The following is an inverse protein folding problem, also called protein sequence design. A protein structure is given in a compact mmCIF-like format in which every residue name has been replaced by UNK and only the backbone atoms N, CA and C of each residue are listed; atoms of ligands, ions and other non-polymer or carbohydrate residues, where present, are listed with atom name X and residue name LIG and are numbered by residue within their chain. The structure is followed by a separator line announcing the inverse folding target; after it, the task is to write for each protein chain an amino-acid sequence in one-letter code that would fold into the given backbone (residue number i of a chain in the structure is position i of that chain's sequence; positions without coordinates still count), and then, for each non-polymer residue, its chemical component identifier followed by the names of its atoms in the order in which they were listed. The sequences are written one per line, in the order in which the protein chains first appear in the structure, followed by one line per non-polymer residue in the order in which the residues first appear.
data_IF_717031409590
#
_entry.id   IF_717031409590
#
_cell.length_a   1.000
_cell.length_b   1.000
_cell.length_c   1.000
_cell.angle_alpha   90.00
_cell.angle_beta   90.00
_cell.angle_gamma   90.00
#
_symmetry.space_group_name_H-M   'P 1'
#
loop_
_entity.id
_entity.type
_entity.pdbx_description
1 polymer ?
#
# COMPACT_ATOMS: atom_id res chain seq x y z
N UNK A 1 -4.61 20.84 19.42
CA UNK A 1 -5.93 21.53 19.37
C UNK A 1 -6.34 20.69 18.42
N UNK A 2 -7.96 19.80 18.72
CA UNK A 2 -8.71 18.99 17.63
C UNK A 2 -9.50 20.17 16.96
N UNK A 3 -9.55 19.79 15.64
CA UNK A 3 -10.47 20.16 15.07
C UNK A 3 -11.61 20.49 15.50
N UNK A 4 -12.44 21.43 15.69
CA UNK A 4 -13.76 21.48 16.47
C UNK A 4 -14.83 21.27 15.56
N UNK A 5 -14.87 21.10 14.02
CA UNK A 5 -16.22 20.93 13.09
C UNK A 5 -15.66 19.43 12.31
N UNK A 6 -16.57 18.20 11.99
CA UNK A 6 -16.73 17.48 11.72
C UNK A 6 -16.05 18.03 9.95
N UNK A 7 -15.46 17.46 9.31
CA UNK A 7 -15.18 17.47 7.89
C UNK A 7 -15.23 16.00 7.33
N UNK A 8 -16.00 15.76 6.33
CA UNK A 8 -15.61 14.50 5.39
C UNK A 8 -15.39 14.76 3.92
N UNK A 9 -14.82 13.96 3.61
CA UNK A 9 -13.80 13.61 2.38
C UNK A 9 -14.65 12.01 1.91
N UNK A 10 -15.26 12.08 0.37
CA UNK A 10 -16.28 10.72 -0.66
C UNK A 10 -14.92 10.49 -1.69
N UNK A 11 -14.16 9.43 -1.17
CA UNK A 11 -13.47 8.71 -1.94
C UNK A 11 -13.67 7.57 -2.74
N UNK A 12 -15.20 7.50 -2.99
CA UNK A 12 -15.78 6.65 -3.77
C UNK A 12 -16.75 7.18 -5.06
N UNK A 13 -17.13 6.31 -5.33
CA UNK A 13 -17.44 6.40 -7.17
C UNK A 13 -19.31 6.49 -6.54
N UNK A 14 -19.47 7.14 -5.79
CA UNK A 14 -21.21 7.26 -5.26
C UNK A 14 -21.21 8.43 -4.53
N UNK A 15 -22.18 9.25 -4.67
CA UNK A 15 -22.62 10.13 -3.31
C UNK A 15 -22.66 9.87 -2.21
N UNK A 16 -22.01 9.85 -1.35
CA UNK A 16 -22.99 9.03 0.52
C UNK A 16 -23.68 10.46 0.82
N UNK A 17 -24.55 10.43 2.22
CA UNK A 17 -24.86 11.75 2.60
C UNK A 17 -25.37 10.77 4.19
N UNK A 18 -24.22 11.64 5.23
CA UNK A 18 -24.51 11.48 6.22
C UNK A 18 -26.31 12.00 7.25
N UNK A 19 -26.28 10.74 7.47
CA UNK A 19 -27.89 10.88 8.13
C UNK A 19 -28.25 10.86 9.55
N UNK A 20 -26.86 10.68 10.28
CA UNK A 20 -27.47 10.63 12.00
C UNK A 20 -25.79 10.57 12.31
N UNK A 21 -25.98 11.72 14.06
CA UNK A 21 -24.69 11.79 14.37
C UNK A 21 -25.43 11.31 15.77
N UNK A 22 -24.13 10.52 16.46
CA UNK A 22 -24.59 9.75 17.65
C UNK A 22 -23.33 9.84 18.42
N UNK A 23 -23.44 10.55 20.10
CA UNK A 23 -22.17 10.78 20.74
C UNK A 23 -22.56 9.91 21.82
N UNK A 24 -21.02 9.34 22.34
CA UNK A 24 -20.47 8.54 23.39
C UNK A 24 -19.77 8.91 24.05
N UNK A 25 -19.49 8.95 25.29
CA UNK A 25 -18.51 9.17 26.80
C UNK A 25 -17.30 8.62 26.57
N UNK A 26 -16.16 9.03 26.58
CA UNK A 26 -14.85 7.80 26.36
C UNK A 26 -15.13 7.24 27.22
N UNK A 27 -14.71 5.71 27.44
CA UNK A 27 -14.75 4.23 28.14
C UNK A 27 -14.16 5.18 29.56
N UNK A 28 -14.69 4.89 30.62
CA UNK A 28 -14.27 5.11 31.96
C UNK A 28 -12.61 3.71 32.37
N UNK A 29 -11.53 4.62 32.29
CA UNK A 29 -10.60 3.42 32.70
C UNK A 29 -10.45 2.46 33.50
N UNK A 30 -10.47 1.83 33.38
CA UNK A 30 -10.77 0.40 34.69
C UNK A 30 -9.18 0.62 34.84
N UNK A 31 -9.07 1.22 36.61
CA UNK A 31 -7.39 1.67 37.37
C UNK A 31 -8.03 -0.12 37.40
N UNK A 32 -6.10 -0.90 36.63
CA UNK A 32 -6.25 -1.92 37.09
C UNK A 32 -4.77 -2.83 36.60
N UNK A 33 -3.86 -2.86 36.46
CA UNK A 33 -2.93 -3.41 35.77
C UNK A 33 -2.53 -2.62 34.64
N UNK A 34 -0.90 -2.40 35.20
CA UNK A 34 0.09 -2.98 34.57
C UNK A 34 1.50 -1.85 34.56
N UNK A 35 2.08 -1.75 35.47
CA UNK A 35 3.37 -0.42 35.32
C UNK A 35 4.70 -1.17 34.80
N UNK A 36 4.62 -2.33 34.46
CA UNK A 36 5.74 -3.18 33.40
C UNK A 36 5.63 -2.44 31.53
N UNK A 37 4.21 -1.86 31.43
CA UNK A 37 4.11 -2.01 29.86
C UNK A 37 4.25 -0.41 29.56
N UNK A 38 4.90 0.38 30.66
CA UNK A 38 5.39 1.64 30.46
C UNK A 38 6.65 2.01 29.28
N UNK A 39 7.62 0.76 29.32
CA UNK A 39 8.82 1.53 28.50
C UNK A 39 8.77 1.01 27.15
N UNK A 40 8.23 0.12 26.86
CA UNK A 40 7.54 -0.35 25.36
C UNK A 40 6.73 0.70 24.50
N UNK A 41 6.06 1.58 24.69
CA UNK A 41 4.94 2.66 24.22
C UNK A 41 6.10 3.75 24.28
N UNK A 42 6.05 4.24 24.92
CA UNK A 42 6.63 5.86 24.60
C UNK A 42 7.69 6.57 23.14
N UNK A 43 7.94 5.48 22.69
CA UNK A 43 8.48 5.94 21.40
C UNK A 43 7.37 5.63 20.21
N UNK A 44 5.93 5.00 20.83
CA UNK A 44 5.28 4.96 19.71
C UNK A 44 3.55 5.73 19.97
N UNK A 45 3.72 6.50 21.10
CA UNK A 45 2.69 7.26 21.49
C UNK A 45 2.76 8.73 20.99
N UNK A 46 3.66 8.78 19.87
CA UNK A 46 3.69 10.51 19.66
C UNK A 46 3.09 10.55 18.32
N UNK A 47 2.98 9.38 17.29
CA UNK A 47 2.77 9.48 15.92
C UNK A 47 2.07 9.09 14.77
N UNK A 48 1.05 8.33 15.92
CA UNK A 48 -0.37 7.69 15.14
C UNK A 48 -1.51 8.65 15.06
N UNK A 49 -1.92 9.26 14.08
CA UNK A 49 -2.81 10.60 14.51
C UNK A 49 -3.96 10.12 13.96
N UNK A 50 -4.35 8.68 12.88
CA UNK A 50 -5.15 7.85 12.46
C UNK A 50 -5.97 7.25 13.39
N UNK A 51 -5.22 6.70 14.67
CA UNK A 51 -6.05 5.94 15.54
C UNK A 51 -5.77 6.37 17.06
N UNK A 52 -6.72 5.96 17.79
CA UNK A 52 -6.12 6.51 19.30
C UNK A 52 -5.47 5.73 19.78
N UNK A 53 -4.81 6.29 21.20
CA UNK A 53 -3.41 4.99 21.87
C UNK A 53 -4.35 4.37 23.18
N UNK A 54 -5.60 3.93 23.12
CA UNK A 54 -5.74 2.84 24.00
C UNK A 54 -6.72 1.98 23.74
N UNK A 55 -7.00 0.89 23.97
CA UNK A 55 -8.18 -0.48 23.30
C UNK A 55 -9.53 0.44 23.63
N UNK A 56 -10.41 1.13 22.22
CA UNK A 56 -11.17 1.23 22.81
C UNK A 56 -12.40 0.75 22.69
N UNK A 57 -13.12 -0.27 23.52
CA UNK A 57 -14.03 -1.43 23.38
C UNK A 57 -14.97 -0.57 22.24
N UNK A 58 -15.32 -1.29 21.72
CA UNK A 58 -16.79 -1.05 20.33
C UNK A 58 -17.73 -0.44 21.05
N UNK A 59 -18.30 0.46 20.49
CA UNK A 59 -20.03 1.00 20.87
C UNK A 59 -20.66 0.04 20.19
N UNK A 60 -21.48 -1.03 21.09
CA UNK A 60 -22.61 -1.93 21.05
C UNK A 60 -23.92 -1.37 20.31
N UNK A 61 -24.29 -2.48 20.01
CA UNK A 61 -26.08 -1.30 19.47
C UNK A 61 -26.63 -1.11 21.18
N UNK A 62 -26.48 -1.81 22.07
CA UNK A 62 -26.92 -1.84 23.30
C UNK A 62 -26.46 -0.32 24.13
N UNK A 63 -25.27 0.30 23.68
CA UNK A 63 -24.65 1.57 24.23
C UNK A 63 -25.75 2.27 24.04
N UNK A 64 -26.17 3.60 24.63
CA UNK A 64 -26.82 5.04 24.45
C UNK A 64 -26.31 5.53 24.30
N UNK A 65 -26.49 6.68 23.07
CA UNK A 65 -25.92 7.79 23.09
C UNK A 65 -26.42 8.88 24.09
N UNK A 66 -25.47 9.94 24.57
CA UNK A 66 -25.76 11.07 25.51
C UNK A 66 -26.28 12.27 24.80
N UNK A 67 -25.73 12.32 23.13
CA UNK A 67 -26.10 13.51 22.48
C UNK A 67 -26.55 12.94 20.94
N UNK A 68 -27.31 13.07 20.33
CA UNK A 68 -27.96 12.72 19.35
C UNK A 68 -28.58 13.78 17.72
N UNK A 69 -28.37 13.78 17.05
CA UNK A 69 -28.84 14.53 15.78
C UNK A 69 -29.44 13.31 14.87
N UNK A 70 -30.41 13.46 14.49
CA UNK A 70 -31.30 12.86 13.51
C UNK A 70 -31.47 13.55 11.88
N UNK A 71 -31.71 12.89 11.28
CA UNK A 71 -32.49 13.74 9.84
C UNK A 71 -31.67 14.37 9.62
N UNK A 72 -30.43 14.52 9.58
CA UNK A 72 -29.59 14.81 8.27
C UNK A 72 -29.51 14.74 7.25
N UNK A 73 -29.18 16.00 6.64
CA UNK A 73 -28.86 15.59 5.13
C UNK A 73 -27.78 16.02 4.40
N UNK A 74 -26.50 15.52 4.54
CA UNK A 74 -25.55 16.03 4.52
C UNK A 74 -24.52 15.82 3.03
N UNK A 75 -24.97 16.03 1.71
CA UNK A 75 -24.67 14.96 0.57
C UNK A 75 -23.38 15.36 0.79
N UNK A 76 -22.29 14.67 0.02
CA UNK A 76 -21.06 14.84 -0.24
C UNK A 76 -20.95 13.96 -1.33
N UNK A 77 -20.35 14.45 -2.55
CA UNK A 77 -20.19 14.04 -3.66
C UNK A 77 -18.88 13.09 -3.99
N UNK A 78 -19.41 12.39 -5.34
CA UNK A 78 -17.78 11.36 -5.52
C UNK A 78 -16.39 12.35 -5.73
N UNK A 79 -15.24 11.88 -4.78
CA UNK A 79 -14.34 12.68 -4.71
C UNK A 79 -14.52 14.19 -4.85
N UNK A 80 -15.17 14.37 -3.82
CA UNK A 80 -15.30 15.92 -3.31
C UNK A 80 -15.24 16.15 -1.34
N UNK A 81 -14.51 16.78 -0.63
CA UNK A 81 -14.52 17.15 0.39
C UNK A 81 -15.14 18.60 0.79
N UNK A 82 -16.44 17.69 2.02
CA UNK A 82 -17.01 18.99 2.91
C UNK A 82 -17.29 19.40 4.12
N UNK A 83 -16.89 20.53 4.34
CA UNK A 83 -16.51 20.89 5.91
C UNK A 83 -18.02 20.72 6.20
N UNK A 84 -17.86 20.25 7.43
CA UNK A 84 -19.76 20.62 8.05
C UNK A 84 -20.39 21.38 9.25
N UNK A 85 -21.07 22.06 9.38
CA UNK A 85 -21.39 22.72 10.65
C UNK A 85 -22.04 21.89 11.45
N UNK A 86 -21.12 20.55 11.63
CA UNK A 86 -21.11 19.51 12.97
C UNK A 86 -20.16 19.62 13.67
N UNK A 87 -20.19 20.19 15.12
CA UNK A 87 -18.87 19.47 15.72
C UNK A 87 -18.34 18.56 15.88
N UNK A 88 -17.18 18.16 16.14
CA UNK A 88 -16.72 16.68 15.94
C UNK A 88 -17.08 16.31 17.33
N UNK A 89 -17.27 16.76 18.78
CA UNK A 89 -17.35 16.68 19.86
C UNK A 89 -18.17 18.21 20.71
N UNK A 90 -18.96 17.50 21.70
CA UNK A 90 -19.79 18.82 22.13
C UNK A 90 -19.41 19.03 23.86
N UNK A 91 -18.66 18.47 24.97
CA UNK A 91 -18.19 18.45 25.82
C UNK A 91 -16.37 17.90 26.05
N UNK A 92 -15.84 17.25 25.30
CA UNK A 92 -14.75 16.82 25.50
C UNK A 92 -14.07 15.92 24.10
N UNK A 93 -12.90 16.51 23.21
CA UNK A 93 -12.32 15.61 22.10
C UNK A 93 -12.17 14.41 22.10
N UNK A 94 -12.27 13.84 23.98
CA UNK A 94 -12.18 12.27 23.80
C UNK A 94 -13.29 11.88 23.76
N UNK A 95 -14.39 12.52 23.29
CA UNK A 95 -15.51 11.61 23.02
C UNK A 95 -15.94 11.28 21.64
N UNK A 96 -16.83 9.97 21.38
CA UNK A 96 -16.80 9.10 20.60
C UNK A 96 -17.83 9.05 19.96
N UNK A 97 -17.85 9.12 18.71
CA UNK A 97 -18.94 9.47 17.31
C UNK A 97 -19.62 8.27 16.75
N UNK A 98 -20.81 7.78 16.51
CA UNK A 98 -21.22 6.91 15.43
C UNK A 98 -21.80 7.61 14.63
N UNK A 99 -21.29 7.33 13.28
CA UNK A 99 -22.05 8.17 12.17
C UNK A 99 -22.53 7.33 11.13
N UNK A 100 -23.94 7.48 10.76
CA UNK A 100 -24.76 6.99 9.62
C UNK A 100 -24.48 7.34 8.24
N UNK A 101 -24.26 7.10 7.50
CA UNK A 101 -24.19 7.68 6.10
C UNK A 101 -25.51 6.32 5.33
N UNK A 102 -25.88 6.86 4.59
CA UNK A 102 -27.04 6.18 3.19
C UNK A 102 -26.24 6.42 2.35
N UNK A 103 -26.56 5.46 1.17
CA UNK A 103 -25.78 5.15 -0.50
C UNK A 103 -26.64 4.65 -0.82
N UNK A 104 -27.66 5.12 -1.68
CA UNK A 104 -28.35 4.32 -2.95
C UNK A 104 -29.34 3.29 -1.93
N UNK A 105 -30.07 4.25 -0.82
CA UNK A 105 -30.86 3.27 0.03
C UNK A 105 -30.43 2.35 0.97
N UNK A 106 -29.31 2.66 0.89
CA UNK A 106 -28.84 1.03 2.07
C UNK A 106 -27.51 1.99 2.74
N UNK A 107 -27.91 1.62 4.40
CA UNK A 107 -27.27 2.79 5.55
C UNK A 107 -26.01 1.94 5.77
N UNK A 108 -24.63 2.69 6.57
CA UNK A 108 -23.96 2.11 6.69
C UNK A 108 -23.16 3.07 7.69
N UNK A 109 -22.98 1.94 8.95
CA UNK A 109 -22.08 3.03 10.24
C UNK A 109 -20.64 3.11 10.36
N UNK A 110 -20.04 4.03 10.91
CA UNK A 110 -18.44 3.67 11.70
C UNK A 110 -18.12 4.65 13.00
N UNK A 111 -17.64 4.05 13.47
CA UNK A 111 -17.40 4.62 14.63
C UNK A 111 -15.64 5.39 14.68
N UNK A 112 -16.06 6.65 15.60
CA UNK A 112 -14.66 7.44 15.33
C UNK A 112 -14.73 8.42 16.73
N UNK A 113 -13.11 8.03 17.38
CA UNK A 113 -12.25 7.55 16.79
C UNK A 113 -12.30 6.01 16.50
N UNK A 114 -11.74 5.43 15.32
CA UNK A 114 -11.64 4.02 15.06
C UNK A 114 -10.74 3.44 16.13
N UNK A 115 -11.30 2.46 16.91
CA UNK A 115 -10.39 1.42 17.77
C UNK A 115 -9.36 0.74 17.33
N UNK A 116 -8.33 0.60 17.91
CA UNK A 116 -6.70 -0.28 17.52
C UNK A 116 -7.20 -1.50 17.44
N UNK A 117 -8.01 -2.21 17.63
CA UNK A 117 -8.13 -3.59 17.30
C UNK A 117 -9.22 -4.01 16.42
N UNK A 118 -9.85 -3.25 15.90
CA UNK A 118 -11.12 -3.00 14.81
C UNK A 118 -10.66 -3.03 13.17
N UNK A 119 -11.76 -3.30 12.74
CA UNK A 119 -11.28 -2.75 11.03
C UNK A 119 -11.66 -1.22 10.77
N UNK A 120 -11.10 0.13 10.10
CA UNK A 120 -11.93 0.95 9.48
C UNK A 120 -12.82 0.45 8.53
N UNK A 121 -13.31 -0.90 8.18
CA UNK A 121 -14.31 -1.36 7.72
C UNK A 121 -15.98 -0.51 8.03
N UNK A 122 -16.88 0.20 7.48
CA UNK A 122 -17.89 0.47 7.80
C UNK A 122 -18.81 -0.63 8.19
N UNK A 123 -19.71 -0.67 9.24
CA UNK A 123 -20.94 -1.55 9.16
C UNK A 123 -22.05 -1.82 8.29
N UNK A 124 -21.94 -2.24 7.60
CA UNK A 124 -23.39 -2.49 6.61
C UNK A 124 -24.52 -2.82 7.87
N UNK A 125 -25.73 -2.18 7.75
CA UNK A 125 -26.99 -2.30 8.61
C UNK A 125 -27.95 -3.22 7.47
N UNK A 126 -27.44 -3.49 6.32
CA UNK A 126 -28.16 -4.28 4.97
C UNK A 126 -27.97 -5.98 5.03
N UNK A 127 -28.28 -6.63 5.18
CA UNK A 127 -27.85 -8.36 5.19
C UNK A 127 -27.25 -8.34 3.91
N UNK A 128 -27.44 -8.09 2.82
CA UNK A 128 -26.35 -8.78 1.84
C UNK A 128 -26.19 -6.61 1.00
N UNK A 129 -25.24 -6.30 1.41
CA UNK A 129 -24.89 -4.85 0.99
C UNK A 129 -24.61 -5.08 -0.19
N UNK A 130 -25.22 -3.68 -1.08
CA UNK A 130 -24.31 -3.79 -2.47
C UNK A 130 -23.10 -3.09 -2.65
N UNK A 131 -23.22 -2.13 -1.52
CA UNK A 131 -21.46 -1.40 -1.12
C UNK A 131 -20.95 -1.80 0.22
N UNK A 132 -19.62 -1.54 -0.27
CA UNK A 132 -18.71 -1.87 1.30
C UNK A 132 -17.98 -0.57 1.33
N UNK A 133 -17.75 0.09 2.20
CA UNK A 133 -16.57 1.06 2.88
C UNK A 133 -15.81 0.74 4.01
N UNK A 134 -14.64 1.65 3.99
CA UNK A 134 -13.57 1.37 4.82
C UNK A 134 -13.77 3.45 5.49
N UNK A 135 -13.92 3.44 6.31
CA UNK A 135 -13.34 5.11 6.98
C UNK A 135 -12.43 5.08 7.59
N UNK A 136 -11.55 6.25 7.17
CA UNK A 136 -10.19 6.60 8.13
C UNK A 136 -10.55 7.81 8.78
N UNK A 137 -10.06 7.96 9.78
CA UNK A 137 -10.25 9.37 10.41
C UNK A 137 -9.11 9.46 10.78
N UNK A 138 -8.94 11.03 11.01
CA UNK A 138 -7.68 11.90 11.75
C UNK A 138 -8.45 12.55 12.26
N UNK A 139 -7.79 12.17 13.54
CA UNK A 139 -8.60 12.61 15.05
C UNK A 139 -8.11 14.03 15.05
N UNK A 140 -6.45 14.97 14.93
CA UNK A 140 -7.01 15.89 15.34
C UNK A 140 -7.27 17.18 14.44
N UNK A 141 -7.86 16.79 13.04
CA UNK A 141 -8.48 17.65 12.09
C UNK A 141 -9.94 16.56 11.94
N UNK A 142 -10.12 16.04 12.97
CA UNK A 142 -11.84 15.74 13.10
C UNK A 142 -12.18 15.58 11.41
N UNK A 143 -11.63 14.89 10.57
CA UNK A 143 -11.56 14.65 9.43
C UNK A 143 -11.58 13.28 9.15
N UNK A 144 -13.12 13.07 8.74
CA UNK A 144 -13.94 11.79 8.16
C UNK A 144 -13.30 11.53 6.33
N UNK A 145 -12.45 10.61 6.01
CA UNK A 145 -12.30 9.57 4.39
C UNK A 145 -12.83 8.25 4.61
N UNK A 146 -14.32 8.34 3.54
CA UNK A 146 -14.80 7.49 3.42
C UNK A 146 -14.56 7.06 2.00
N UNK A 147 -13.73 5.10 2.04
CA UNK A 147 -13.04 4.89 0.53
C UNK A 147 -14.03 3.75 0.21
N UNK A 148 -14.39 3.20 -1.11
CA UNK A 148 -15.08 2.09 -1.29
C UNK A 148 -13.58 1.17 -1.21
N UNK A 149 -14.57 -0.02 -0.18
CA UNK A 149 -14.02 -0.70 0.39
C UNK A 149 -14.32 -2.03 -0.26
N UNK A 150 -13.12 -2.31 -1.29
CA UNK A 150 -13.17 -3.55 -2.12
C UNK A 150 -13.15 -5.02 -1.82
N UNK A 151 -13.02 -6.07 -1.68
CA UNK A 151 -12.68 -7.24 -1.14
C UNK A 151 -10.86 -7.15 -1.44
N UNK A 152 -9.95 -6.96 -0.38
CA UNK A 152 -8.83 -6.55 -0.40
C UNK A 152 -7.68 -7.60 -0.87
N UNK A 153 -8.30 -9.17 -0.96
CA UNK A 153 -8.25 -10.40 -1.42
C UNK A 153 -8.39 -10.19 -2.84
N UNK A 154 -9.41 -9.88 -3.65
CA UNK A 154 -9.37 -9.58 -4.88
C UNK A 154 -10.09 -8.43 -5.58
N UNK A 155 -9.42 -7.19 -5.20
CA UNK A 155 -9.80 -5.46 -4.93
C UNK A 155 -9.41 -5.36 -6.70
N UNK A 156 -8.24 -5.97 -8.01
CA UNK A 156 -8.46 -5.86 -9.45
C UNK A 156 -9.57 -6.23 -9.95
N UNK A 157 -10.67 -6.98 -9.39
CA UNK A 157 -11.36 -7.51 -10.10
C UNK A 157 -12.95 -6.49 -10.55
N UNK A 158 -12.57 -5.38 -9.46
CA UNK A 158 -13.60 -4.79 -9.84
C UNK A 158 -13.33 -3.51 -10.46
N UNK A 159 -11.89 -3.22 -11.47
CA UNK A 159 -11.55 -2.70 -12.45
C UNK A 159 -11.72 -3.29 -14.32
N UNK A 160 -11.73 -2.39 -14.63
CA UNK A 160 -11.66 -2.89 -16.05
C UNK A 160 -10.47 -3.71 -16.95
N UNK A 161 -10.78 -4.47 -17.67
CA UNK A 161 -9.30 -4.97 -18.30
C UNK A 161 -8.57 -4.25 -19.13
N UNK A 162 -8.93 -3.24 -19.56
CA UNK A 162 -8.62 -1.92 -20.67
C UNK A 162 -7.94 -0.98 -19.84
N UNK A 163 -7.73 -0.96 -18.27
CA UNK A 163 -7.42 -0.21 -17.64
C UNK A 163 -5.65 -0.75 -17.79
N UNK A 164 -4.53 0.87 -17.52
CA UNK A 164 -2.94 -0.14 -17.97
C UNK A 164 -2.81 -0.06 -16.42
N UNK A 165 -1.60 -0.88 -16.73
CA UNK A 165 -1.72 -1.18 -15.08
C UNK A 165 -0.92 -0.33 -14.18
N UNK A 166 -0.04 0.35 -14.79
CA UNK A 166 0.47 1.39 -14.24
C UNK A 166 -0.13 2.81 -13.81
N UNK A 167 -1.58 2.72 -14.73
CA UNK A 167 -2.80 3.62 -14.06
C UNK A 167 -3.41 2.85 -12.35
N UNK A 168 -3.26 2.52 -11.92
CA UNK A 168 -3.65 1.39 -10.63
C UNK A 168 -2.56 2.45 -9.14
N UNK A 169 -3.50 2.74 -8.25
CA UNK A 169 -2.73 2.75 -7.17
C UNK A 169 -2.32 1.92 -6.36
N UNK A 170 -1.03 0.49 -6.59
CA UNK A 170 -0.62 -0.43 -5.93
C UNK A 170 -0.13 -0.37 -4.65
N UNK A 171 -0.27 -0.85 -3.27
CA UNK A 171 0.24 -1.15 -1.95
C UNK A 171 1.46 -2.32 -2.36
N UNK A 172 2.68 -1.78 -2.36
CA UNK A 172 4.37 -2.95 -1.94
C UNK A 172 4.36 -2.82 -0.77
N UNK A 173 4.87 -3.78 -0.70
CA UNK A 173 6.07 -3.81 0.45
C UNK A 173 7.84 -4.10 -0.11
N UNK A 174 8.33 -3.78 0.73
CA UNK A 174 10.07 -3.40 0.37
C UNK A 174 10.43 -4.46 1.14
N UNK A 175 11.23 -4.92 0.59
CA UNK A 175 11.81 -6.77 1.10
C UNK A 175 10.91 -7.66 1.19
N UNK A 176 10.12 -7.86 0.48
CA UNK A 176 8.39 -8.28 0.97
C UNK A 176 8.73 -9.60 2.14
N UNK A 177 9.55 -10.86 1.92
CA UNK A 177 9.66 -11.84 2.78
C UNK A 177 10.47 -11.73 4.25
N UNK A 178 10.81 -10.14 4.54
CA UNK A 178 11.48 -9.93 5.64
C UNK A 178 10.99 -9.70 6.72
N UNK A 179 10.08 -10.72 7.25
CA UNK A 179 8.85 -10.52 8.45
C UNK A 179 9.37 -11.42 9.50
N UNK A 180 10.18 -12.35 9.27
CA UNK A 180 11.19 -13.72 10.01
C UNK A 180 11.95 -13.18 11.09
N UNK A 181 12.18 -13.83 11.96
CA UNK A 181 13.20 -13.71 12.85
C UNK A 181 14.91 -13.15 12.74
N UNK A 182 15.10 -12.14 12.83
CA UNK A 182 16.05 -11.43 11.79
C UNK A 182 16.25 -10.17 13.41
N UNK A 183 18.00 -9.80 13.25
CA UNK A 183 18.38 -8.51 13.69
C UNK A 183 17.25 -7.07 13.14
N UNK A 184 16.98 -6.28 13.85
CA UNK A 184 16.20 -5.59 13.46
C UNK A 184 16.05 -4.56 12.64
N UNK A 185 17.41 -4.15 12.31
CA UNK A 185 17.44 -3.43 11.03
C UNK A 185 17.34 -4.13 10.05
N UNK A 186 17.76 -5.64 10.21
CA UNK A 186 17.41 -6.49 8.56
C UNK A 186 15.54 -6.74 8.65
N UNK A 187 14.81 -6.65 9.64
CA UNK A 187 13.45 -7.32 9.69
C UNK A 187 12.83 -5.78 8.57
N UNK A 188 12.08 -5.53 7.71
CA UNK A 188 11.51 -4.66 6.96
C UNK A 188 9.85 -4.99 7.28
N UNK A 189 9.35 -5.95 7.29
CA UNK A 189 7.70 -6.66 7.15
C UNK A 189 7.17 -7.16 8.95
N UNK A 190 6.41 -6.56 9.18
CA UNK A 190 5.24 -7.36 10.21
C UNK A 190 4.94 -8.83 9.81
N UNK A 191 4.04 -8.78 9.08
CA UNK A 191 3.74 -10.24 8.58
C UNK A 191 4.17 -10.51 7.28
N UNK A 192 3.75 -12.19 7.19
CA UNK A 192 4.38 -12.61 5.65
C UNK A 192 3.50 -12.57 4.72
N UNK A 193 4.17 -12.83 3.38
CA UNK A 193 3.68 -12.84 2.23
C UNK A 193 2.40 -13.26 2.04
N UNK A 194 1.88 -14.08 1.99
CA UNK A 194 0.53 -14.30 2.19
C UNK A 194 -0.42 -13.62 2.44
N UNK A 195 -0.24 -13.16 4.22
CA UNK A 195 -0.95 -11.94 4.70
C UNK A 195 -1.01 -10.41 4.02
N UNK A 196 0.25 -10.10 3.66
CA UNK A 196 0.46 -9.20 2.67
C UNK A 196 -0.61 -9.21 1.71
N UNK A 197 -0.49 -10.43 0.85
CA UNK A 197 -1.41 -10.73 -0.23
C UNK A 197 -3.04 -10.56 -0.24
N UNK A 198 -3.25 -11.39 0.95
CA UNK A 198 -4.66 -10.78 1.38
C UNK A 198 -5.64 -9.76 1.72
N UNK A 199 -4.62 -8.70 2.30
CA UNK A 199 -5.02 -7.36 2.39
C UNK A 199 -4.59 -6.81 1.45
N UNK A 200 -4.20 -6.87 0.13
CA UNK A 200 -4.19 -6.14 -0.74
C UNK A 200 -2.95 -5.58 -1.50
N UNK A 201 -1.84 -6.00 -1.15
CA UNK A 201 -0.13 -5.78 -1.64
C UNK A 201 -0.53 -6.54 -3.15
N UNK A 202 0.00 -6.01 -3.96
CA UNK A 202 0.07 -6.04 -5.50
C UNK A 202 1.75 -5.70 -6.20
N UNK A 203 2.36 -5.29 -5.58
CA UNK A 203 3.63 -5.43 -5.50
C UNK A 203 5.08 -5.92 -4.62
N UNK A 204 5.78 -6.41 -4.61
CA UNK A 204 6.55 -7.30 -4.15
C UNK A 204 8.33 -6.82 -4.41
N UNK A 205 8.97 -5.76 -3.91
CA UNK A 205 10.39 -5.52 -3.94
C UNK A 205 11.25 -7.57 -3.04
N UNK A 206 11.82 -8.06 -4.12
CA UNK A 206 12.74 -9.52 -3.93
C UNK A 206 13.72 -9.53 -4.23
N UNK A 207 14.39 -9.40 -2.90
CA UNK A 207 15.69 -9.86 -3.41
C UNK A 207 16.42 -10.75 -3.24
N UNK A 208 17.45 -11.49 -3.59
CA UNK A 208 17.62 -12.68 -4.11
C UNK A 208 19.56 -12.74 -4.51
N UNK A 209 20.12 -13.77 -3.91
CA UNK A 209 21.42 -14.77 -3.85
C UNK A 209 21.32 -16.07 -4.56
N UNK A 210 21.67 -15.78 -5.93
CA UNK A 210 21.83 -17.08 -6.37
C UNK A 210 23.43 -17.96 -5.71
N UNK A 211 22.90 -19.04 -4.81
CA UNK A 211 23.18 -20.27 -3.96
C UNK A 211 24.36 -20.87 -4.86
N UNK A 212 23.71 -21.08 -6.39
CA UNK A 212 24.73 -22.08 -7.18
C UNK A 212 25.15 -21.21 -8.79
N UNK A 213 25.53 -20.16 -8.64
CA UNK A 213 25.42 -18.78 -9.76
C UNK A 213 26.39 -19.87 -10.95
N UNK A 214 27.45 -20.78 -10.79
CA UNK A 214 28.09 -21.32 -11.80
C UNK A 214 27.51 -22.88 -12.14
N UNK A 215 26.21 -23.30 -11.57
CA UNK A 215 25.51 -24.38 -12.10
C UNK A 215 24.02 -23.75 -12.53
N UNK A 216 23.93 -23.74 -13.69
CA UNK A 216 22.51 -22.71 -14.59
C UNK A 216 21.60 -24.04 -14.17
N UNK A 217 21.91 -25.23 -14.17
CA UNK A 217 20.77 -26.41 -13.89
C UNK A 217 20.21 -26.88 -12.43
N UNK A 218 20.90 -25.20 -11.30
CA UNK A 218 20.09 -25.45 -10.58
C UNK A 218 19.56 -24.06 -10.05
N UNK A 219 18.31 -24.32 -9.16
CA UNK A 219 17.18 -23.35 -9.45
C UNK A 219 17.18 -22.19 -7.79
N UNK A 220 18.21 -23.21 -7.17
CA UNK A 220 18.06 -22.43 -5.44
C UNK A 220 18.24 -20.48 -5.78
N UNK A 221 17.37 -19.61 -5.26
CA UNK A 221 17.77 -18.39 -5.39
C UNK A 221 17.13 -18.49 -3.50
N UNK A 222 18.51 -17.92 -2.80
CA UNK A 222 18.18 -17.37 -1.34
C UNK A 222 17.49 -16.39 -1.34
N UNK A 223 16.38 -15.61 -0.38
CA UNK A 223 16.11 -14.56 -0.17
C UNK A 223 16.98 -13.77 0.80
N UNK A 224 17.70 -12.51 0.77
CA UNK A 224 18.18 -11.66 1.25
C UNK A 224 17.81 -10.29 2.03
N UNK A 225 19.04 -9.82 2.75
CA UNK A 225 18.70 -8.32 2.78
C UNK A 225 20.51 -7.71 2.77
N UNK A 226 20.77 -7.14 1.41
CA UNK A 226 22.09 -6.71 1.50
C UNK A 226 22.79 -8.20 2.11
N UNK A 227 23.97 -8.30 2.99
CA UNK A 227 24.67 -9.31 3.03
C UNK A 227 23.79 -10.07 3.80
N UNK A 228 23.11 -9.83 4.80
CA UNK A 228 22.60 -10.70 5.41
C UNK A 228 21.13 -11.83 5.46
N UNK A 229 21.17 -13.10 6.13
CA UNK A 229 20.13 -13.83 5.60
C UNK A 229 18.80 -13.20 6.37
N UNK A 230 17.41 -12.79 5.58
CA UNK A 230 16.18 -12.64 6.13
C UNK A 230 15.99 -13.65 7.33
N UNK A 231 16.40 -14.12 7.73
CA UNK A 231 15.76 -15.34 8.94
C UNK A 231 17.38 -16.02 9.74
N UNK A 232 17.10 -15.71 10.77
CA UNK A 232 18.71 -16.45 11.72
C UNK A 232 18.19 -17.95 12.07
N UNK A 233 16.90 -18.53 11.51
CA UNK A 233 16.70 -19.68 11.81
C UNK A 233 17.02 -20.96 10.13
N UNK A 234 17.80 -20.04 9.36
CA UNK A 234 18.28 -21.00 8.25
C UNK A 234 17.53 -20.09 6.96
N UNK A 235 18.10 -20.47 6.31
CA UNK A 235 17.73 -19.92 4.36
C UNK A 235 16.09 -20.19 4.26
N UNK A 236 15.55 -19.03 3.75
CA UNK A 236 14.67 -19.18 3.17
C UNK A 236 14.73 -19.08 1.65
N UNK A 237 14.07 -19.42 0.56
CA UNK A 237 14.22 -19.76 -1.19
C UNK A 237 13.21 -18.91 -1.66
N UNK A 238 13.28 -18.43 -2.97
CA UNK A 238 12.34 -17.41 -3.44
C UNK A 238 11.32 -18.61 -3.86
N UNK A 239 11.86 -20.12 -4.45
CA UNK A 239 10.54 -21.29 -4.52
C UNK A 239 10.23 -21.17 -3.73
N UNK A 240 9.97 -21.26 -2.66
CA UNK A 240 8.91 -21.41 -1.98
C UNK A 240 7.82 -19.89 -1.47
N UNK A 241 8.57 -19.04 -1.71
CA UNK A 241 7.80 -17.87 -2.29
C UNK A 241 6.74 -17.66 -3.08
N UNK A 242 7.29 -18.09 -4.38
CA UNK A 242 6.51 -18.60 -5.57
C UNK A 242 5.61 -19.00 -5.35
N UNK A 243 5.48 -20.77 -4.91
CA UNK A 243 4.67 -21.48 -4.62
C UNK A 243 3.28 -20.67 -3.84
N UNK A 244 3.44 -19.91 -2.71
CA UNK A 244 2.61 -19.05 -1.97
C UNK A 244 1.65 -18.24 -2.89
N UNK A 245 2.45 -17.18 -4.03
CA UNK A 245 2.54 -16.46 -4.82
C UNK A 245 1.36 -17.08 -5.98
N UNK A 246 2.00 -18.38 -6.48
CA UNK A 246 0.88 -18.66 -7.91
C UNK A 246 -0.32 -19.58 -6.90
N UNK A 247 -0.19 -20.19 -5.54
CA UNK A 247 -1.38 -20.44 -4.84
C UNK A 247 -2.34 -18.99 -5.26
N UNK A 248 -1.98 -17.89 -4.62
CA UNK A 248 -3.12 -16.79 -4.62
C UNK A 248 -3.43 -16.31 -5.48
N UNK A 249 -2.99 -16.68 -6.60
CA UNK A 249 -3.22 -16.04 -7.85
C UNK A 249 -4.47 -17.55 -8.67
N UNK A 250 -3.95 -18.62 -8.27
CA UNK A 250 -4.84 -19.51 -8.45
C UNK A 250 -6.83 -18.79 -7.86
N UNK A 251 -6.20 -18.64 -6.21
CA UNK A 251 -7.25 -18.83 -5.96
C UNK A 251 -8.15 -17.24 -6.22
N UNK A 252 -7.57 -16.23 -6.62
CA UNK A 252 -8.05 -14.90 -6.78
C UNK A 252 -7.48 -14.45 -8.35
N UNK A 253 -7.90 -15.04 -9.40
CA UNK A 253 -7.54 -14.74 -10.67
C UNK A 253 -7.36 -13.78 -11.66
N UNK A 254 -8.33 -12.95 -11.00
CA UNK A 254 -8.92 -11.71 -11.00
C UNK A 254 -7.62 -10.43 -10.95
N UNK A 255 -6.98 -11.14 -10.35
CA UNK A 255 -5.54 -10.04 -9.83
C UNK A 255 -4.17 -10.23 -10.41
N UNK A 256 -3.60 -9.43 -10.02
CA UNK A 256 -2.12 -9.53 -10.83
C UNK A 256 -0.91 -9.05 -9.61
N UNK A 257 0.19 -9.74 -9.68
CA UNK A 257 1.35 -9.41 -9.43
C UNK A 257 2.26 -8.78 -9.88
N UNK A 258 2.84 -7.92 -9.31
CA UNK A 258 4.65 -7.10 -9.21
C UNK A 258 5.60 -7.57 -9.07
N UNK A 259 6.27 -8.20 -9.67
CA UNK A 259 7.22 -8.58 -8.58
C UNK A 259 8.73 -8.00 -9.41
N UNK A 260 9.48 -6.69 -8.41
CA UNK A 260 10.95 -6.34 -8.70
C UNK A 260 11.53 -7.59 -7.96
N UNK A 261 12.52 -8.02 -9.12
CA UNK A 261 13.75 -8.73 -8.42
C UNK A 261 15.41 -8.26 -8.84
N UNK A 262 15.59 -7.89 -7.60
CA UNK A 262 17.68 -7.35 -8.14
C UNK A 262 18.09 -8.36 -7.33
N UNK A 263 19.29 -9.04 -7.45
CA UNK A 263 20.81 -9.31 -7.11
C UNK A 263 21.21 -8.58 -5.77
N UNK A 264 20.79 -9.32 -5.16
CA UNK A 264 21.66 -9.03 -3.97
C UNK A 264 22.27 -10.20 -3.01
N UNK A 265 23.34 -10.13 -1.53
CA UNK A 265 24.07 -11.06 -1.14
C UNK A 265 25.52 -10.84 -1.01
N UNK A 266 26.57 -11.98 -0.70
CA UNK A 266 27.35 -11.74 -0.72
C UNK A 266 28.02 -13.07 -1.62
N UNK A 267 29.05 -12.57 -2.17
CA UNK A 267 30.16 -13.58 -2.99
C UNK A 267 29.86 -12.85 -4.30
N UNK A 268 30.18 -13.64 -6.00
CA UNK A 268 30.22 -13.40 -7.37
C UNK A 268 29.65 -13.54 -7.80
N UNK A 269 28.14 -13.97 -7.63
CA UNK A 269 27.29 -14.28 -8.64
C UNK A 269 26.87 -12.85 -9.08
N UNK A 270 26.74 -13.05 -10.73
CA UNK A 270 26.40 -11.83 -11.63
C UNK A 270 24.72 -11.57 -11.66
N UNK A 271 24.79 -10.76 -12.48
CA UNK A 271 23.27 -10.85 -13.31
C UNK A 271 23.15 -11.42 -14.29
N UNK A 272 23.80 -11.99 -14.99
CA UNK A 272 23.66 -12.78 -16.17
C UNK A 272 23.30 -14.45 -15.62
N UNK A 273 24.02 -14.51 -14.60
CA UNK A 273 23.49 -15.52 -14.02
C UNK A 273 22.11 -16.06 -13.44
N UNK A 274 21.90 -14.16 -12.74
CA UNK A 274 20.51 -14.49 -11.68
C UNK A 274 19.45 -14.82 -12.81
N UNK A 275 19.85 -13.70 -14.40
CA UNK A 275 18.89 -13.79 -15.41
C UNK A 275 18.14 -15.17 -16.22
N UNK A 276 19.50 -16.02 -16.28
CA UNK A 276 19.47 -17.44 -16.88
C UNK A 276 18.69 -18.07 -16.01
N UNK A 277 18.87 -18.23 -14.78
CA UNK A 277 18.46 -19.22 -13.26
C UNK A 277 16.81 -18.51 -13.09
N UNK A 278 16.18 -17.34 -13.43
CA UNK A 278 15.07 -16.69 -13.24
C UNK A 278 14.48 -17.39 -14.69
N UNK A 279 15.02 -17.07 -16.32
CA UNK A 279 14.33 -17.44 -17.02
C UNK A 279 14.31 -19.17 -17.56
N UNK A 280 14.93 -19.73 -17.15
CA UNK A 280 14.96 -20.52 -17.58
C UNK A 280 13.91 -22.02 -16.15
N UNK A 281 13.89 -21.34 -15.11
CA UNK A 281 13.28 -22.13 -13.77
C UNK A 281 12.28 -21.59 -13.48
N UNK A 282 11.90 -19.96 -13.77
CA UNK A 282 11.05 -19.52 -12.99
C UNK A 282 9.63 -18.95 -14.01
N UNK A 283 10.48 -18.42 -15.22
CA UNK A 283 9.79 -17.46 -16.47
C UNK A 283 9.85 -17.81 -17.60
N UNK A 284 9.93 -18.89 -17.95
CA UNK A 284 9.90 -19.32 -19.41
C UNK A 284 8.80 -19.51 -19.77
N UNK A 285 8.78 -19.96 -21.20
CA UNK A 285 7.98 -20.06 -21.88
C UNK A 285 6.47 -21.19 -21.39
N UNK A 286 5.28 -20.27 -21.36
CA UNK A 286 4.44 -21.06 -21.08
C UNK A 286 3.86 -20.90 -19.39
N UNK A 287 5.03 -20.42 -18.66
CA UNK A 287 5.18 -19.80 -17.41
C UNK A 287 4.14 -18.63 -17.44
N UNK A 288 3.48 -18.29 -16.07
CA UNK A 288 2.26 -17.17 -15.42
C UNK A 288 2.89 -16.13 -15.89
N UNK A 289 4.58 -15.75 -16.11
CA UNK A 289 5.19 -14.37 -15.94
C UNK A 289 5.03 -13.87 -17.26
N UNK A 290 4.87 -12.73 -17.08
CA UNK A 290 4.52 -11.82 -17.78
C UNK A 290 6.18 -11.15 -18.26
N UNK A 291 6.65 -11.35 -18.97
CA UNK A 291 8.57 -11.28 -19.67
C UNK A 291 8.19 -10.17 -20.50
N UNK A 292 7.39 -9.87 -21.21
CA UNK A 292 7.35 -8.64 -22.15
C UNK A 292 8.26 -7.15 -21.98
N UNK A 293 9.05 -6.81 -22.74
CA UNK A 293 9.43 -5.49 -21.94
C UNK A 293 8.31 -4.22 -22.26
N UNK A 294 7.17 -4.22 -22.09
CA UNK A 294 5.71 -3.39 -21.97
C UNK A 294 5.39 -3.42 -20.48
N UNK A 295 4.54 -2.69 -20.01
CA UNK A 295 3.92 -2.53 -19.24
C UNK A 295 2.41 -2.80 -20.01
N UNK A 296 2.00 -4.11 -19.09
CA UNK A 296 0.28 -5.01 -20.03
C UNK A 296 -0.82 -3.37 -19.39
N UNK A 297 -1.98 -4.06 -19.84
CA UNK A 297 -3.08 -3.70 -19.31
C UNK A 297 -3.48 -4.54 -18.24
N UNK A 298 -4.86 -4.72 -17.32
CA UNK A 298 -4.74 -5.08 -16.41
C UNK A 298 -4.93 -6.42 -16.85
N UNK A 299 -6.26 -6.60 -17.93
CA UNK A 299 -6.36 -8.00 -18.76
C UNK A 299 -5.44 -8.94 -18.95
N UNK A 300 -4.37 -8.31 -19.48
CA UNK A 300 -2.84 -8.73 -19.84
C UNK A 300 -2.53 -9.27 -18.85
N UNK A 301 -2.50 -8.80 -17.62
CA UNK A 301 -1.65 -9.23 -16.18
C UNK A 301 -2.64 -9.84 -15.53
N UNK A 302 -3.59 -10.50 -15.56
CA UNK A 302 -4.75 -10.52 -14.70
C UNK A 302 -4.18 -12.48 -14.74
N UNK A 303 -4.02 -13.04 -13.69
CA UNK A 303 -3.49 -14.34 -13.41
C UNK A 303 -2.17 -14.50 -13.19
N UNK A 304 -1.37 -13.51 -13.67
CA UNK A 304 0.03 -13.79 -14.20
C UNK A 304 1.01 -12.37 -12.84
N UNK A 305 1.98 -12.51 -13.38
CA UNK A 305 3.32 -11.92 -12.29
C UNK A 305 3.86 -10.91 -13.65
N UNK A 306 4.09 -9.99 -13.23
CA UNK A 306 5.24 -8.81 -14.20
C UNK A 306 5.88 -8.51 -13.45
N UNK A 307 6.78 -9.08 -14.36
CA UNK A 307 8.53 -8.75 -14.00
C UNK A 307 9.32 -7.35 -13.93
N UNK A 308 9.23 -6.75 -12.74
CA UNK A 308 10.35 -6.03 -13.45
C UNK A 308 11.84 -6.23 -13.02
N UNK A 309 13.06 -6.29 -13.54
CA UNK A 309 14.27 -6.39 -13.49
C UNK A 309 15.00 -5.55 -13.15
N UNK A 310 16.18 -5.78 -11.89
CA UNK A 310 16.38 -4.85 -11.45
C UNK A 310 18.19 -5.61 -11.27
N UNK A 311 18.55 -6.15 -12.58
CA UNK A 311 19.51 -6.84 -12.54
C UNK A 311 19.60 -7.06 -14.67
N UNK A 312 20.93 -6.90 -15.09
CA UNK A 312 20.81 -6.93 -16.53
C UNK A 312 21.11 -8.51 -17.14
N UNK A 313 20.84 -8.50 -18.16
CA UNK A 313 20.42 -9.34 -19.23
C UNK A 313 21.73 -9.93 -19.54
N UNK A 314 21.88 -11.42 -20.17
CA UNK A 314 22.53 -12.05 -20.69
C UNK A 314 22.74 -11.94 -22.16
N UNK A 315 23.40 -12.47 -22.84
CA UNK A 315 23.40 -11.57 -24.90
C UNK A 315 22.20 -12.38 -25.18
N UNK A 316 21.82 -13.59 -24.93
CA UNK A 316 20.82 -14.39 -25.36
C UNK A 316 19.45 -13.82 -25.09
N UNK A 317 19.15 -13.37 -23.81
CA UNK A 317 17.77 -12.93 -23.00
C UNK A 317 18.23 -11.10 -23.70
N UNK A 318 18.88 -10.71 -24.09
CA UNK A 318 18.93 -9.41 -25.02
C UNK A 318 18.01 -9.46 -26.28
N UNK A 319 18.21 -10.43 -26.59
CA UNK A 319 17.81 -11.04 -27.98
C UNK A 319 16.42 -10.85 -28.50
N UNK A 320 15.78 -11.79 -26.84
CA UNK A 320 14.24 -11.84 -26.87
C UNK A 320 13.39 -10.50 -27.00
N UNK A 321 11.86 -10.48 -27.54
CA UNK A 321 11.28 -10.08 -27.76
C UNK A 321 11.55 -9.13 -29.03
N UNK A 322 12.35 -9.69 -30.09
CA UNK A 322 12.99 -8.80 -31.48
C UNK A 322 14.19 -7.83 -30.78
N UNK A 323 14.46 -8.28 -30.06
CA UNK A 323 15.67 -7.43 -29.49
C UNK A 323 15.26 -6.34 -28.30
N UNK A 324 14.53 -6.50 -27.60
CA UNK A 324 13.92 -5.13 -26.68
C UNK A 324 14.47 -5.95 -25.42
N UNK A 325 14.91 -7.26 -25.53
CA UNK A 325 15.18 -7.80 -24.51
C UNK A 325 14.02 -8.51 -23.72
N UNK A 326 14.19 -8.74 -22.05
CA UNK A 326 13.03 -9.54 -21.17
C UNK A 326 12.78 -9.11 -19.63
N UNK A 327 11.62 -8.96 -19.28
CA UNK A 327 11.01 -8.06 -18.71
C UNK A 327 10.58 -6.70 -18.59
N UNK A 328 10.50 -5.59 -17.86
CA UNK A 328 9.90 -4.29 -17.96
C UNK A 328 11.64 -3.86 -16.87
N UNK A 329 12.29 -3.13 -17.64
CA UNK A 329 14.08 -2.65 -17.62
C UNK A 329 14.44 -1.50 -16.36
N UNK A 330 14.44 -1.91 -15.47
CA UNK A 330 14.95 -1.33 -14.23
C UNK A 330 16.22 -2.00 -13.71
N UNK A 331 17.38 -2.31 -14.18
CA UNK A 331 18.50 -2.07 -13.94
C UNK A 331 19.90 -1.17 -14.12
N UNK A 332 19.48 -0.22 -14.65
CA UNK A 332 20.11 0.84 -14.99
C UNK A 332 18.80 1.93 -13.72
N UNK A 333 19.14 1.57 -12.07
CA UNK A 333 18.11 2.43 -11.04
C UNK A 333 19.45 3.42 -10.51
N UNK A 334 18.80 4.78 -10.81
CA UNK A 334 19.68 5.83 -10.29
C UNK A 334 19.78 5.44 -8.18
N UNK A 335 20.86 5.23 -7.83
CA UNK A 335 21.25 5.60 -6.44
C UNK A 335 20.53 6.67 -5.43
N UNK A 336 19.81 6.02 -4.51
CA UNK A 336 19.19 7.25 -3.28
C UNK A 336 18.94 8.53 -3.80
N UNK A 337 17.94 7.92 -4.79
CA UNK A 337 17.02 9.19 -5.43
C UNK A 337 15.66 10.25 -5.12
N UNK A 338 15.54 11.14 -5.12
CA UNK A 338 14.64 11.96 -4.69
C UNK A 338 13.50 11.02 -6.17
N UNK A 339 13.63 11.71 -7.30
CA UNK A 339 13.23 11.46 -8.29
C UNK A 339 14.38 10.77 -9.59
N UNK A 340 14.06 9.73 -10.33
CA UNK A 340 14.67 9.75 -11.34
C UNK A 340 13.79 8.57 -12.18
N UNK A 341 14.03 8.92 -13.73
CA UNK A 341 13.03 8.33 -14.44
C UNK A 341 14.23 7.06 -15.22
N UNK A 342 14.16 5.63 -14.86
CA UNK A 342 14.96 4.51 -16.21
C UNK A 342 14.87 4.75 -17.44
N UNK A 343 16.18 4.30 -17.93
CA UNK A 343 16.44 4.80 -19.42
C UNK A 343 15.49 4.14 -20.16
N UNK A 344 14.98 2.89 -19.97
CA UNK A 344 13.53 2.19 -20.40
C UNK A 344 12.50 3.47 -20.88
N UNK A 345 12.68 4.34 -19.99
CA UNK A 345 11.14 5.25 -19.79
C UNK A 345 10.14 4.75 -19.06
N UNK A 346 9.95 3.44 -18.61
CA UNK A 346 8.77 2.85 -18.30
C UNK A 346 8.31 3.13 -17.21
N UNK A 347 9.73 3.39 -15.84
CA UNK A 347 9.60 3.47 -14.37
C UNK A 347 9.91 5.00 -14.24
N UNK A 348 9.39 5.37 -12.96
CA UNK A 348 9.66 6.75 -12.58
C UNK A 348 9.97 6.76 -11.11
N UNK A 349 11.37 6.78 -10.58
CA UNK A 349 11.40 5.96 -9.34
C UNK A 349 11.52 7.52 -7.97
N UNK A 350 10.88 7.48 -6.79
CA UNK A 350 11.35 7.70 -5.92
C UNK A 350 12.42 6.70 -4.70
N UNK A 351 13.47 6.76 -4.61
CA UNK A 351 13.95 6.05 -3.63
C UNK A 351 15.01 6.14 -2.48
N UNK A 352 14.90 7.64 -2.29
CA UNK A 352 15.82 8.14 -1.25
C UNK A 352 15.75 7.59 0.31
N UNK A 353 16.40 6.34 0.64
CA UNK A 353 16.56 5.31 1.49
C UNK A 353 17.39 5.52 2.45
N UNK A 354 18.60 6.70 2.37
CA UNK A 354 19.85 7.33 3.07
C UNK A 354 19.07 8.31 4.70
N UNK A 355 18.29 7.61 4.86
CA UNK A 355 18.08 8.62 6.14
C UNK A 355 18.86 8.85 7.51
N UNK A 356 20.33 9.44 7.16
CA UNK A 356 21.08 9.25 8.35
C UNK A 356 20.57 9.52 9.75
N UNK A 357 19.48 10.92 9.37
CA UNK A 357 19.20 11.27 11.04
C UNK A 357 17.46 11.64 10.59
N UNK A 358 16.80 11.53 12.04
CA UNK A 358 15.42 11.57 12.06
C UNK A 358 15.06 13.17 11.76
N UNK A 359 15.69 14.01 11.56
CA UNK A 359 15.25 15.40 10.76
C UNK A 359 15.20 14.86 9.10
N UNK A 360 15.47 13.58 8.97
CA UNK A 360 15.56 13.76 7.41
C UNK A 360 14.25 13.05 7.19
N UNK A 361 13.73 12.51 8.06
CA UNK A 361 12.69 11.92 7.95
C UNK A 361 11.26 13.08 7.66
N UNK A 362 11.35 14.15 7.67
CA UNK A 362 10.53 14.88 7.21
C UNK A 362 10.70 15.06 5.48
N UNK A 363 12.10 15.28 4.82
CA UNK A 363 12.35 15.38 3.67
C UNK A 363 12.29 14.18 3.16
N UNK A 364 12.17 12.56 3.53
CA UNK A 364 11.81 11.52 2.79
C UNK A 364 9.94 11.17 2.93
N UNK A 365 9.61 11.90 3.51
CA UNK A 365 7.87 12.69 3.81
C UNK A 365 7.24 13.74 2.54
N UNK A 366 8.36 14.22 2.70
CA UNK A 366 8.48 15.35 1.66
C UNK A 366 8.43 14.96 0.21
N UNK A 367 9.70 14.11 -0.23
CA UNK A 367 9.65 13.58 -1.40
C UNK A 367 8.74 12.17 -1.59
N UNK A 368 8.29 11.77 -1.26
CA UNK A 368 6.94 10.80 -0.85
C UNK A 368 5.86 11.33 -1.53
N UNK A 369 5.29 12.08 -0.67
CA UNK A 369 3.92 13.16 -1.46
C UNK A 369 4.41 14.04 -2.72
N UNK A 370 5.57 14.23 -2.86
CA UNK A 370 6.05 15.27 -4.44
C UNK A 370 5.86 13.77 -5.50
N UNK A 371 6.51 12.87 -4.79
CA UNK A 371 5.99 11.85 -5.96
C UNK A 371 4.64 10.57 -6.48
N UNK A 372 3.69 11.05 -4.98
CA UNK A 372 2.38 11.04 -5.18
C UNK A 372 1.79 11.85 -6.31
N UNK A 373 2.20 13.32 -5.98
CA UNK A 373 1.26 14.44 -6.60
C UNK A 373 2.21 13.87 -8.44
N UNK A 374 3.34 13.70 -8.56
CA UNK A 374 3.84 13.27 -9.95
C UNK A 374 2.79 12.20 -10.60
N UNK A 375 2.40 11.49 -9.99
CA UNK A 375 1.50 9.99 -10.07
C UNK A 375 0.40 10.87 -10.60
N UNK A 376 -0.52 11.73 -9.49
CA UNK A 376 -2.03 11.79 -9.66
C UNK A 376 -2.43 12.55 -10.99
N UNK A 377 -1.41 13.36 -11.24
CA UNK A 377 -1.37 14.49 -12.80
C UNK A 377 -1.47 13.78 -13.72
N UNK A 378 -1.43 12.31 -13.82
CA UNK A 378 -1.23 11.52 -15.20
C UNK A 378 -2.96 11.09 -15.82
N UNK A 379 -2.98 11.31 -16.82
CA UNK A 379 -4.12 10.65 -17.65
C UNK A 379 -3.90 9.71 -17.84
N UNK A 380 -4.64 8.38 -18.05
CA UNK A 380 -3.92 7.20 -18.48
C UNK A 380 -5.24 7.02 -19.68
N UNK A 381 -4.43 6.78 -20.82
CA UNK A 381 -5.44 6.14 -21.53
C UNK A 381 -6.27 4.53 -21.16
N UNK A 382 -7.50 4.43 -22.18
CA UNK A 382 -7.74 3.44 -22.10
C UNK A 382 -7.49 2.17 -23.02
N UNK A 383 -7.15 1.02 -22.57
CA UNK A 383 -6.56 0.08 -23.87
C UNK A 383 -5.17 -0.23 -23.72
N UNK A 384 -4.78 -0.70 -25.08
CA UNK A 384 -3.69 -1.16 -25.25
C UNK A 384 -2.54 -0.31 -25.71
N UNK A 385 -1.97 0.69 -25.18
CA UNK A 385 -0.95 1.46 -25.42
C UNK A 385 -0.27 0.75 -26.94
N UNK A 386 -0.27 1.39 -28.40
CA UNK A 386 0.35 0.56 -29.54
C UNK A 386 1.69 0.88 -29.58
N UNK A 387 2.18 1.54 -29.06
CA UNK A 387 3.84 2.04 -29.14
C UNK A 387 4.46 1.86 -28.19
N UNK A 388 5.48 1.34 -27.54
CA UNK A 388 6.38 1.67 -26.77
C UNK A 388 7.21 3.05 -26.36
N UNK A 389 7.03 3.94 -27.31
CA UNK A 389 7.45 5.05 -27.63
C UNK A 389 6.04 5.87 -26.59
N UNK A 390 4.81 5.78 -26.73
CA UNK A 390 3.65 6.03 -26.22
C UNK A 390 3.51 5.59 -24.85
N UNK A 391 3.73 4.66 -24.40
CA UNK A 391 4.19 3.47 -23.17
C UNK A 391 5.15 4.31 -22.10
N UNK A 392 5.71 5.23 -22.62
CA UNK A 392 6.80 5.74 -21.84
C UNK A 392 6.48 7.04 -21.25
N UNK A 393 5.22 7.54 -21.94
CA UNK A 393 4.43 8.49 -21.14
C UNK A 393 3.73 8.00 -20.12
N UNK A 394 3.28 7.24 -19.69
CA UNK A 394 2.79 5.94 -18.60
C UNK A 394 3.48 5.35 -17.62
N UNK A 395 4.29 5.91 -16.94
CA UNK A 395 5.19 4.98 -16.02
C UNK A 395 5.05 4.72 -15.25
N UNK A 396 5.31 3.67 -14.70
CA UNK A 396 5.45 2.72 -13.54
C UNK A 396 5.91 3.89 -12.42
N UNK A 397 5.39 4.87 -11.47
CA UNK A 397 5.55 5.36 -10.20
C UNK A 397 5.54 4.99 -9.20
N UNK A 398 7.29 4.59 -8.88
CA UNK A 398 7.17 3.11 -7.74
C UNK A 398 8.19 4.61 -6.80
N UNK A 399 7.21 4.66 -5.90
CA UNK A 399 7.55 5.04 -4.66
C UNK A 399 8.01 4.94 -3.24
N UNK A 400 9.08 4.76 -2.89
CA UNK A 400 9.35 3.77 -1.55
C UNK A 400 9.36 5.16 -1.16
N UNK A 401 8.33 4.31 0.52
CA UNK A 401 8.01 4.86 2.11
C UNK A 401 9.25 4.47 2.79
N UNK A 402 10.16 3.44 2.29
CA UNK A 402 10.88 2.84 2.87
C UNK A 402 11.71 3.17 3.34
N UNK A 403 13.00 3.35 4.07
CA UNK A 403 14.25 4.51 4.60
C UNK A 403 15.09 3.46 5.47
N UNK A 404 16.14 3.98 5.49
CA UNK A 404 16.89 3.29 6.62
C UNK A 404 18.57 3.69 7.25
N UNK A 405 18.95 3.51 8.62
CA UNK A 405 20.43 4.07 8.41
C UNK A 405 20.92 2.52 9.66
N UNK A 406 21.47 2.11 9.10
CA UNK A 406 21.95 0.94 10.04
C UNK A 406 22.67 1.22 11.67
N UNK A 407 23.53 2.09 11.41
CA UNK A 407 24.04 2.51 12.66
C UNK A 407 22.88 3.18 14.00
N UNK A 408 22.22 4.03 13.63
CA UNK A 408 21.27 4.79 14.04
C UNK A 408 19.73 3.89 14.46
N UNK A 409 19.47 3.49 15.45
CA UNK A 409 18.74 2.63 16.03
C UNK A 409 17.40 4.02 15.94
N UNK A 410 17.42 4.80 16.29
CA UNK A 410 16.27 5.59 15.97
C UNK A 410 15.77 5.72 14.40
N UNK A 411 16.84 5.35 13.23
CA UNK A 411 16.51 5.43 12.06
C UNK A 411 16.30 4.02 11.25
N UNK A 412 15.72 3.16 12.43
CA UNK A 412 15.69 1.48 11.76
C UNK A 412 14.32 1.39 11.15
N UNK A 413 14.22 0.29 10.07
CA UNK A 413 12.90 0.37 8.90
C UNK A 413 11.87 0.65 10.23
N UNK A 414 11.34 0.15 11.24
CA UNK A 414 10.10 0.17 12.12
C UNK A 414 10.04 1.45 12.56
N UNK A 415 11.22 2.16 13.29
CA UNK A 415 10.60 3.68 13.82
C UNK A 415 10.75 4.44 12.48
N UNK A 416 11.00 4.53 11.17
CA UNK A 416 10.64 5.54 10.25
C UNK A 416 9.55 4.94 9.56
N UNK A 417 9.47 4.05 9.53
CA UNK A 417 7.62 3.43 8.30
C UNK A 417 6.65 4.40 10.05
N UNK A 418 7.03 4.13 11.29
CA UNK A 418 5.87 4.02 12.22
C UNK A 418 5.79 6.26 12.36
N UNK A 419 6.47 6.55 11.66
CA UNK A 419 6.50 8.48 11.35
C UNK A 419 5.99 8.37 9.47
N UNK A 420 6.78 7.48 8.60
CA UNK A 420 6.33 8.15 7.15
C UNK A 420 4.61 7.42 6.96
N UNK A 421 4.29 6.23 7.28
CA UNK A 421 2.82 5.61 7.00
C UNK A 421 2.07 6.46 7.45
N UNK A 422 2.31 6.56 8.87
CA UNK A 422 0.85 7.50 9.08
C UNK A 422 0.73 8.99 8.45
N UNK A 423 1.66 10.01 8.25
CA UNK A 423 2.13 10.94 8.08
C UNK A 423 1.63 10.77 6.09
N UNK A 424 1.03 9.56 5.33
CA UNK A 424 1.00 9.38 3.93
C UNK A 424 -0.29 8.72 4.01
N UNK A 425 -1.02 8.03 4.92
CA UNK A 425 -2.46 8.37 5.47
C UNK A 425 -3.00 9.51 5.21
N UNK A 426 -2.42 10.32 5.93
CA UNK A 426 -3.71 12.08 6.52
C UNK A 426 -2.80 12.49 4.98
N UNK A 427 -1.79 12.45 4.40
CA UNK A 427 -1.71 12.99 2.96
C UNK A 427 -2.75 12.57 2.32
N UNK A 428 -2.94 10.92 2.01
CA UNK A 428 -4.18 10.62 0.64
C UNK A 428 -5.13 10.61 1.63
N UNK A 429 -5.62 11.45 2.26
CA UNK A 429 -6.94 11.49 3.06
C UNK A 429 -7.01 13.08 2.77
N UNK A 430 -6.23 13.93 3.10
CA UNK A 430 -6.35 15.30 3.08
C UNK A 430 -6.43 16.35 2.27
N UNK A 431 -4.77 15.59 1.80
CA UNK A 431 -3.92 16.58 0.54
C UNK A 431 -3.51 16.04 -0.41
N UNK A 432 -4.30 14.70 -0.83
CA UNK A 432 -4.39 14.36 -2.40
C UNK A 432 -5.10 15.15 -3.25
N UNK A 433 -4.34 15.74 -3.87
CA UNK A 433 -4.82 16.81 -4.70
C UNK A 433 -5.54 16.35 -5.77
N UNK A 434 -6.65 16.81 -5.74
CA UNK A 434 -7.94 16.83 -6.46
C UNK A 434 -7.35 17.71 -7.51
N UNK A 435 -6.13 17.58 -8.77
CA UNK A 435 -5.48 18.13 -9.70
C UNK A 435 -6.53 17.36 -11.02
N UNK A 436 -6.35 17.72 -11.93
CA UNK A 436 -7.45 17.53 -13.62
C UNK A 436 -6.88 15.96 -13.90
N UNK A 437 -5.75 15.17 -13.31
CA UNK A 437 -5.63 13.87 -13.16
C UNK A 437 -6.25 12.96 -12.84
N UNK A 438 -5.64 11.06 -12.95
CA UNK A 438 -6.60 10.09 -12.51
C UNK A 438 -6.44 10.13 -10.69
N UNK A 439 -6.16 10.75 -10.08
CA UNK A 439 -5.31 10.73 -8.70
C UNK A 439 -4.87 9.66 -8.55
N UNK A 440 -4.05 8.70 -9.22
CA UNK A 440 -3.28 7.15 -8.40
C UNK A 440 -2.41 7.81 -8.00
N UNK A 441 -2.21 6.95 -7.07
CA UNK A 441 -1.06 7.33 -5.84
C UNK A 441 0.48 6.63 -6.58
N UNK A 442 0.62 5.94 -7.75
CA UNK A 442 1.15 4.90 -8.35
C UNK A 442 1.33 3.82 -7.19
N UNK A 443 2.82 3.37 -7.30
CA UNK A 443 3.00 2.55 -6.52
C UNK A 443 3.36 2.69 -5.25
N UNK A 444 3.25 2.56 -4.04
CA UNK A 444 3.81 2.85 -2.77
C UNK A 444 4.24 1.29 -2.22
N UNK A 445 5.66 1.70 -1.98
CA UNK A 445 6.28 0.29 -1.89
C UNK A 445 6.86 0.95 -0.11
N UNK A 446 6.05 0.51 0.65
CA UNK A 446 5.84 0.24 2.07
C UNK A 446 6.82 -0.63 2.83
N UNK A 447 7.03 -0.48 4.82
CA UNK A 447 7.61 -1.07 5.32
C UNK A 447 6.71 -1.35 6.59
N UNK A 448 6.53 -2.40 7.56
CA UNK A 448 5.96 -2.75 8.79
C UNK A 448 4.64 -2.28 8.34
N UNK A 449 3.54 -2.65 7.54
CA UNK A 449 2.39 -2.54 7.16
C UNK A 449 1.82 -3.84 7.84
N UNK A 450 0.63 -3.96 8.15
CA UNK A 450 -0.17 -4.94 8.91
C UNK A 450 0.36 -5.10 10.22
N UNK A 451 1.02 -4.12 10.77
CA UNK A 451 1.53 -4.53 12.16
C UNK A 451 0.28 -4.46 12.94
N UNK A 452 0.23 -5.46 14.12
CA UNK A 452 -1.40 -4.88 15.09
C UNK A 452 -2.61 -4.96 14.12
N UNK A 453 -2.55 -5.92 12.91
CA UNK A 453 -3.67 -5.31 11.87
C UNK A 453 -3.68 -3.60 11.48
N UNK A 454 -2.78 -3.16 11.27
CA UNK A 454 -3.40 -1.87 11.22
C UNK A 454 -3.12 -2.25 9.21
N UNK A 455 -3.76 -2.04 8.65
CA UNK A 455 -3.97 -1.76 6.96
C UNK A 455 -4.29 -0.73 6.55
N UNK A 456 -4.53 0.44 7.09
CA UNK A 456 -4.83 1.69 6.68
C UNK A 456 -4.46 2.60 5.70
N UNK A 457 -2.93 2.50 5.23
CA UNK A 457 -2.10 2.48 4.16
C UNK A 457 -2.61 2.14 2.82
N UNK A 458 -2.51 0.66 3.35
CA UNK A 458 -2.93 -0.29 2.17
C UNK A 458 -4.23 0.26 1.82
N UNK A 459 -5.24 0.23 2.48
CA UNK A 459 -6.83 0.48 2.21
C UNK A 459 -6.85 1.34 1.73
N UNK A 460 -6.21 2.74 1.80
CA UNK A 460 -5.91 3.82 1.30
C UNK A 460 -5.77 4.23 -0.14
N UNK A 461 -4.65 3.42 -0.56
CA UNK A 461 -3.81 3.25 -1.41
C UNK A 461 -4.75 2.14 -2.18
N UNK A 462 -5.25 1.57 -2.01
CA UNK A 462 -6.60 0.69 -3.15
C UNK A 462 -7.95 1.40 -3.15
N UNK A 463 -7.83 2.30 -2.15
CA UNK A 463 -9.42 2.94 -2.54
C UNK A 463 -8.95 4.01 -3.45
N UNK A 464 -7.89 4.81 -3.69
CA UNK A 464 -7.77 5.51 -4.72
C UNK A 464 -8.11 5.34 -6.31
N UNK A 465 -8.06 4.17 -6.58
CA UNK A 465 -8.45 2.79 -7.71
C UNK A 465 -9.88 3.29 -7.81
N UNK A 466 -11.30 3.64 -7.08
CA UNK A 466 -12.22 4.00 -7.21
C UNK A 466 -12.54 5.43 -8.38
N UNK A 467 -11.58 6.25 -8.22
CA UNK A 467 -11.71 7.09 -9.42
C UNK A 467 -11.51 6.73 -11.04
N UNK A 468 -10.92 5.45 -10.99
CA UNK A 468 -11.04 5.25 -12.59
C UNK A 468 -11.74 4.60 -13.03
N UNK A 469 -12.75 3.90 -12.15
CA UNK A 469 -14.29 3.61 -12.57
C UNK A 469 -15.19 5.02 -12.64
N UNK A 470 -14.83 5.82 -12.53
CA UNK A 470 -15.49 7.29 -12.89
C UNK A 470 -15.39 7.76 -14.94
N UNK A 471 -14.27 6.91 -15.04
CA UNK A 471 -13.40 6.97 -16.32
C UNK A 471 -15.16 6.47 -17.16
N UNK A 472 -15.50 7.21 -18.25
CA UNK A 472 -16.28 7.00 -19.60
C UNK A 472 -15.04 7.24 -20.64
N UNK A 473 -15.74 5.88 -21.35
CA UNK A 473 -15.21 5.70 -22.91
C UNK A 473 -14.96 6.89 -23.87
#
# INVERSE_FOLDING_TARGET
MVAEFLTIRNNTSTPIVLKRIERFKAPEQSQGDNFTTLARNFTRVLTNQTRTNETVAAITDQTHPFDEVKDLDIHVEPFTTKKTERRAFKDSDKERMRLTFEVEGEKHQIQTPVPTSESATMKALADHPKHRFTGIYVTPESFLTVFSSANASAWMGELRDDTLLSALSIPGTHNSPTCHMAPPSVRCQAVSPQEQLKNGVRFFDIRVQPQYPDKPEKDELILVHSVFPISLTGNKYFRDLMKEVNEFLEHNPSESLIISVKREGTGDAKDEQLAQILHRHYAGEGSRWWVRPKIPTLGEARGKIVLVRRFNLDGELKKEHGGNGWGIDAASWADNTPNATCPSGELCIQDFYEVQESTNIEKKIKFVKEHIDRASHVHYPLGVVPNVQESRKYPFFINFLSASNFWKTDTWPEKIAAKVNPAIVDYICRRHKDDDGDCSTGILVTDWVGLDGDWDLVRAIVGMNAKLRLKKN
#
